data_IF_670439221143
#
_entry.id   IF_670439221143
#
_cell.length_a   1.000
_cell.length_b   1.000
_cell.length_c   1.000
_cell.angle_alpha   90.00
_cell.angle_beta   90.00
_cell.angle_gamma   90.00
#
_symmetry.space_group_name_H-M   'P 1'
#
loop_
_entity.id
_entity.type
_entity.pdbx_description
1 polymer ?
#
# COMPACT_ATOMS: atom_id res chain seq x y z
N UNK A 1 -11.13 17.28 7.08
CA UNK A 1 -10.97 15.43 6.98
C UNK A 1 -9.71 15.16 7.92
N UNK A 2 -8.65 15.35 8.05
CA UNK A 2 -7.72 14.42 8.66
C UNK A 2 -8.30 13.84 10.25
N UNK A 3 -8.83 15.04 11.03
CA UNK A 3 -9.23 14.58 12.47
C UNK A 3 -10.25 13.61 12.05
N UNK A 4 -11.78 13.48 11.38
CA UNK A 4 -12.23 12.84 10.64
C UNK A 4 -11.86 10.94 10.42
N UNK A 5 -10.69 11.31 9.91
CA UNK A 5 -10.21 10.03 9.00
C UNK A 5 -9.43 9.57 10.74
N UNK A 6 -9.09 10.09 11.63
CA UNK A 6 -7.93 9.76 12.95
C UNK A 6 -9.25 9.03 13.80
N UNK A 7 -10.06 9.82 13.87
CA UNK A 7 -10.76 9.56 14.67
C UNK A 7 -12.41 8.08 14.24
N UNK A 8 -12.24 7.99 13.26
CA UNK A 8 -13.41 7.11 12.76
C UNK A 8 -12.36 6.21 11.96
N UNK A 9 -11.04 6.01 11.09
CA UNK A 9 -10.71 4.99 10.44
C UNK A 9 -9.16 4.46 11.48
N UNK A 10 -8.42 5.39 11.57
CA UNK A 10 -7.27 5.07 12.60
C UNK A 10 -7.14 5.05 14.10
N UNK A 11 -8.61 5.10 14.23
CA UNK A 11 -8.48 4.95 16.21
C UNK A 11 -8.45 3.90 16.38
N UNK A 12 -7.77 3.29 17.43
CA UNK A 12 -7.15 2.61 18.09
C UNK A 12 -8.49 1.51 18.19
N UNK A 13 -9.21 1.67 18.31
CA UNK A 13 -10.58 0.68 18.36
C UNK A 13 -11.11 0.62 17.03
N UNK A 14 -11.22 1.43 16.29
CA UNK A 14 -11.28 0.51 14.66
C UNK A 14 -9.96 -0.34 14.33
N UNK A 15 -8.53 -0.12 14.15
CA UNK A 15 -7.62 -1.02 13.92
C UNK A 15 -7.92 -2.13 14.26
N UNK A 16 -7.84 -2.00 15.62
CA UNK A 16 -8.20 -3.66 16.39
C UNK A 16 -9.43 -4.17 16.00
N UNK A 17 -10.83 -3.84 15.55
CA UNK A 17 -11.93 -4.06 15.03
C UNK A 17 -11.72 -4.91 13.83
N UNK A 18 -10.49 -4.31 12.49
CA UNK A 18 -10.05 -4.73 11.87
C UNK A 18 -9.01 -5.99 11.76
N UNK A 19 -8.66 -6.47 12.75
CA UNK A 19 -7.75 -7.61 13.00
C UNK A 19 -7.96 -8.79 12.42
N UNK A 20 -9.58 -9.36 12.61
CA UNK A 20 -10.07 -10.59 11.68
C UNK A 20 -9.99 -10.48 10.10
N UNK A 21 -10.31 -9.10 9.82
CA UNK A 21 -9.92 -8.81 8.36
C UNK A 21 -8.54 -8.90 8.17
N UNK A 22 -7.38 -8.98 8.80
CA UNK A 22 -6.36 -9.24 8.25
C UNK A 22 -5.27 -9.99 8.43
N UNK A 23 -6.13 -10.86 9.67
CA UNK A 23 -5.61 -12.70 9.89
C UNK A 23 -6.29 -12.77 8.61
N UNK A 24 -7.38 -13.15 7.92
CA UNK A 24 -8.05 -13.66 7.00
C UNK A 24 -7.21 -13.70 5.81
N UNK A 25 -7.21 -12.62 5.49
CA UNK A 25 -5.87 -11.90 4.13
C UNK A 25 -4.85 -12.66 4.41
N UNK A 26 -3.94 -12.42 5.41
CA UNK A 26 -3.21 -13.25 5.39
C UNK A 26 -2.77 -14.52 5.36
N UNK A 27 -3.77 -15.33 6.14
CA UNK A 27 -4.16 -17.05 6.02
C UNK A 27 -4.59 -16.47 3.80
N UNK A 28 -5.17 -16.68 3.64
CA UNK A 28 -5.28 -16.31 2.18
C UNK A 28 -3.97 -16.41 1.67
N UNK A 29 -3.22 -15.59 1.78
CA UNK A 29 -1.78 -15.18 1.15
C UNK A 29 -0.97 -16.65 1.16
N UNK A 30 -0.49 -16.86 2.71
CA UNK A 30 -0.33 -18.23 2.66
C UNK A 30 -0.58 -19.13 2.14
N UNK A 31 -2.30 -19.44 2.25
CA UNK A 31 -2.60 -20.46 1.16
C UNK A 31 -2.11 -21.09 -0.15
N UNK A 32 -1.83 -19.28 -0.37
CA UNK A 32 -1.31 -19.10 -2.16
C UNK A 32 0.02 -19.28 -2.48
N UNK A 33 0.52 -18.87 -0.91
CA UNK A 33 2.27 -19.23 -1.16
C UNK A 33 2.81 -20.61 -1.37
N UNK A 34 2.13 -21.24 -0.26
CA UNK A 34 1.95 -22.62 -0.10
C UNK A 34 1.93 -23.65 -1.36
N UNK A 35 0.53 -23.14 -1.86
CA UNK A 35 0.68 -23.63 -3.10
C UNK A 35 1.34 -23.25 -4.38
N UNK A 36 2.19 -22.58 -4.37
CA UNK A 36 3.21 -21.90 -5.18
C UNK A 36 4.48 -22.54 -5.14
N UNK A 37 4.80 -22.89 -3.49
CA UNK A 37 6.28 -23.59 -3.07
C UNK A 37 5.90 -24.94 -3.62
N UNK A 38 4.93 -25.63 -3.43
CA UNK A 38 4.82 -27.15 -4.07
C UNK A 38 5.16 -27.38 -5.58
N UNK A 39 4.95 -26.28 -6.26
CA UNK A 39 5.56 -26.05 -7.68
C UNK A 39 6.70 -25.87 -7.78
N UNK A 40 7.26 -25.50 -7.19
CA UNK A 40 8.60 -25.26 -6.93
C UNK A 40 9.07 -23.46 -7.96
N UNK A 41 7.44 -22.75 -7.41
CA UNK A 41 7.53 -21.92 -8.63
C UNK A 41 8.30 -20.53 -7.98
N UNK A 42 9.03 -19.87 -8.52
CA UNK A 42 9.58 -18.78 -7.43
C UNK A 42 8.20 -17.85 -7.66
N UNK A 43 8.32 -16.68 -6.46
CA UNK A 43 7.24 -16.07 -5.57
C UNK A 43 7.75 -14.53 -5.75
N UNK A 44 7.22 -13.17 -6.20
CA UNK A 44 7.42 -11.99 -5.98
C UNK A 44 7.10 -11.82 -4.76
N UNK A 45 8.13 -11.65 -3.77
CA UNK A 45 7.47 -11.12 -2.36
C UNK A 45 7.24 -9.66 -2.37
N UNK A 46 7.43 -8.69 -3.45
CA UNK A 46 6.70 -7.70 -3.81
C UNK A 46 5.24 -7.18 -4.23
N UNK A 47 4.94 -8.18 -5.58
CA UNK A 47 4.03 -8.70 -5.25
C UNK A 47 2.75 -9.07 -4.57
N UNK A 48 3.06 -9.81 -3.59
CA UNK A 48 2.71 -10.37 -2.84
C UNK A 48 2.05 -9.33 -1.62
N UNK A 49 3.16 -8.31 -1.10
CA UNK A 49 3.08 -7.45 0.15
C UNK A 49 2.05 -6.35 -0.35
N UNK A 50 1.81 -6.28 -2.04
CA UNK A 50 1.21 -4.99 -2.57
C UNK A 50 -0.48 -5.93 -3.18
N UNK A 51 -0.79 -7.35 -3.17
CA UNK A 51 -1.68 -7.99 -3.04
C UNK A 51 -2.58 -7.76 -1.91
N UNK A 52 -1.71 -8.54 -0.69
CA UNK A 52 -2.43 -8.57 0.34
C UNK A 52 -2.57 -7.02 0.92
N UNK A 53 -1.80 -5.78 0.99
CA UNK A 53 -2.31 -4.29 1.14
C UNK A 53 -3.25 -4.21 0.79
N UNK A 54 -3.62 -4.01 -0.59
CA UNK A 54 -4.46 -4.07 -1.78
C UNK A 54 -5.85 -4.48 -0.74
N UNK A 55 -5.77 -5.81 -0.57
CA UNK A 55 -6.81 -6.55 -0.12
C UNK A 55 -7.36 -6.47 1.05
N UNK A 56 -6.36 -6.30 2.27
CA UNK A 56 -6.95 -5.24 3.69
C UNK A 56 -7.59 -4.31 3.24
N UNK A 57 -7.27 -3.55 1.96
CA UNK A 57 -7.52 -1.98 2.15
C UNK A 57 -9.29 -2.11 1.75
N UNK A 58 -9.54 -3.09 0.54
CA UNK A 58 -10.67 -3.04 -0.02
C UNK A 58 -11.80 -3.80 0.45
N UNK A 59 -11.11 -5.03 1.62
CA UNK A 59 -12.15 -5.52 2.65
C UNK A 59 -12.53 -4.45 3.44
N UNK A 60 -11.73 -3.49 4.13
CA UNK A 60 -11.72 -2.60 4.92
C UNK A 60 -12.96 -1.88 4.06
N UNK A 61 -12.76 -1.02 3.19
CA UNK A 61 -13.33 0.20 2.84
C UNK A 61 -14.68 0.01 1.77
N UNK A 62 -14.71 -1.09 0.95
CA UNK A 62 -15.77 -1.98 0.50
C UNK A 62 -16.66 -2.88 1.09
N UNK A 63 -16.27 -3.63 1.86
CA UNK A 63 -16.71 -4.72 2.88
C UNK A 63 -16.65 -6.08 1.54
N UNK A 64 -15.83 -5.65 0.07
CA UNK A 64 -15.61 -6.91 -0.66
C UNK A 64 -14.28 -7.33 -0.41
N UNK A 65 -13.94 -8.56 -1.01
CA UNK A 65 -12.72 -9.36 -1.48
C UNK A 65 -12.17 -8.59 -2.61
N UNK A 66 -10.87 -8.56 -2.63
CA UNK A 66 -10.20 -8.01 -3.76
C UNK A 66 -10.15 -9.30 -4.88
N UNK A 67 -9.54 -10.69 -4.23
CA UNK A 67 -9.65 -11.68 -5.56
C UNK A 67 -11.13 -11.54 -6.23
N UNK A 68 -11.17 -11.68 -7.23
CA UNK A 68 -12.28 -11.71 -7.96
C UNK A 68 -12.88 -10.43 -8.39
N UNK A 69 -12.63 -9.38 -8.21
CA UNK A 69 -12.67 -7.75 -8.20
C UNK A 69 -12.23 -7.69 -9.11
N UNK A 70 -13.62 -6.21 -10.24
CA UNK A 70 -12.98 -6.04 -11.43
C UNK A 70 -11.84 -5.03 -12.11
N UNK A 71 -11.13 -5.33 -10.66
CA UNK A 71 -10.05 -4.76 -10.64
C UNK A 71 -9.00 -5.72 -10.27
N UNK A 72 -7.83 -5.85 -11.80
CA UNK A 72 -6.77 -6.46 -11.23
C UNK A 72 -5.64 -6.43 -11.20
N UNK A 73 -5.00 -7.38 -10.22
CA UNK A 73 -3.93 -6.50 -9.31
C UNK A 73 -2.48 -5.45 -10.18
N UNK A 74 -2.57 -6.16 -11.25
CA UNK A 74 -1.30 -5.74 -12.17
C UNK A 74 -1.53 -4.03 -12.36
N UNK A 75 -2.93 -4.01 -12.64
CA UNK A 75 -3.35 -2.49 -13.24
C UNK A 75 -3.94 -2.09 -12.10
N UNK A 76 -3.81 -2.14 -10.93
CA UNK A 76 -4.22 -1.13 -9.40
C UNK A 76 -2.70 -1.04 -9.18
N UNK A 77 -1.84 -2.19 -9.22
CA UNK A 77 -0.43 -1.82 -9.23
C UNK A 77 0.32 -1.19 -9.74
N UNK A 78 -0.24 -0.80 -10.81
CA UNK A 78 0.26 0.36 -11.68
C UNK A 78 -0.12 1.58 -11.71
N UNK A 79 -1.37 1.47 -11.45
CA UNK A 79 -2.32 2.90 -11.33
C UNK A 79 -1.61 3.55 -9.53
N UNK A 80 -1.37 2.84 -8.44
CA UNK A 80 -0.85 3.20 -7.38
C UNK A 80 0.74 3.68 -7.70
N UNK A 81 1.42 3.08 -8.92
CA UNK A 81 2.70 3.64 -8.89
C UNK A 81 2.78 4.90 -9.78
N UNK A 82 1.95 4.57 -10.28
CA UNK A 82 1.91 6.02 -11.20
C UNK A 82 1.43 7.12 -10.44
N UNK A 83 0.62 7.52 -9.13
CA UNK A 83 -0.07 7.82 -8.22
C UNK A 83 1.29 8.64 -7.40
N UNK A 84 1.87 7.77 -7.61
CA UNK A 84 3.12 7.42 -6.48
C UNK A 84 4.41 8.31 -6.91
N UNK A 85 4.34 8.24 -8.08
CA UNK A 85 5.33 8.86 -9.40
C UNK A 85 5.19 10.51 -9.50
N UNK A 86 4.00 10.66 -9.79
CA UNK A 86 3.19 12.13 -9.63
C UNK A 86 3.33 12.54 -8.08
N UNK A 87 3.09 11.96 -7.39
CA UNK A 87 3.04 12.70 -5.91
C UNK A 87 4.78 12.76 -5.72
N UNK A 88 5.34 11.82 -5.65
CA UNK A 88 7.18 12.15 -5.63
C UNK A 88 7.80 13.56 -6.66
N UNK A 89 7.24 13.53 -7.51
CA UNK A 89 7.72 14.91 -8.45
C UNK A 89 7.19 16.19 -7.84
N UNK A 90 5.32 16.22 -7.42
CA UNK A 90 4.90 17.03 -6.27
C UNK A 90 6.08 17.26 -5.13
N UNK A 91 6.85 16.38 -4.11
CA UNK A 91 6.89 16.51 -3.19
C UNK A 91 8.34 17.11 -3.61
N UNK A 92 9.16 16.73 -4.90
CA UNK A 92 10.73 17.47 -4.70
C UNK A 92 10.28 19.12 -5.54
N UNK A 93 8.99 19.29 -5.27
CA UNK A 93 8.58 20.91 -6.00
C UNK A 93 8.25 21.30 -4.63
N UNK A 94 8.11 20.42 -3.79
CA UNK A 94 7.17 21.55 -2.83
C UNK A 94 8.09 21.61 -1.17
N UNK A 95 9.00 20.09 -0.85
CA UNK A 95 9.52 19.75 0.16
C UNK A 95 10.99 20.41 -0.14
N UNK A 96 11.58 20.82 -1.49
CA UNK A 96 13.00 21.09 -1.28
C UNK A 96 13.56 22.51 -1.73
N UNK A 97 12.78 23.55 -0.74
CA UNK A 97 13.61 24.60 -0.88
C UNK A 97 14.73 24.69 0.09
N UNK A 98 15.09 23.57 1.45
CA UNK A 98 15.88 23.90 2.07
C UNK A 98 17.06 22.89 1.63
N UNK A 99 16.63 21.55 0.49
CA UNK A 99 17.91 20.95 0.45
C UNK A 99 19.04 21.56 -0.75
N UNK A 100 17.74 22.77 -1.57
CA UNK A 100 18.46 23.58 -2.50
C UNK A 100 19.24 24.81 -1.56
N UNK A 101 19.07 25.37 -0.65
CA UNK A 101 19.96 26.34 0.34
C UNK A 101 20.74 25.30 1.02
N UNK A 102 20.72 24.14 1.40
CA UNK A 102 22.13 23.79 2.02
C UNK A 102 22.94 23.02 0.71
N UNK A 103 22.77 22.79 -0.72
CA UNK A 103 23.27 22.33 -1.22
C UNK A 103 24.04 23.68 -1.73
N UNK A 104 23.78 24.76 -1.79
CA UNK A 104 24.38 26.10 -2.01
C UNK A 104 25.33 26.46 -1.23
N UNK A 105 24.74 26.32 0.26
CA UNK A 105 26.05 26.43 1.23
C UNK A 105 27.14 25.27 1.12
N UNK A 106 26.70 24.12 0.73
CA UNK A 106 28.06 23.31 0.29
C UNK A 106 28.85 23.68 -0.66
N UNK A 107 28.27 23.98 -1.80
CA UNK A 107 28.42 24.28 -3.46
C UNK A 107 29.12 25.55 -3.34
N UNK A 108 29.33 26.55 -2.77
CA UNK A 108 29.50 28.16 -2.54
C UNK A 108 29.18 29.04 -3.75
N UNK A 109 27.90 28.85 -4.44
CA UNK A 109 27.20 30.05 -5.12
C UNK A 109 26.38 30.70 -4.20
#
# INVERSE_FOLDING_TARGET
MQKICVAELFSMKRVQSFQSVREEEVDLLIESVSGSATLANPIDLSKCSFSLTASIIFRIVFGKQFQGSELDNDKLQKLVFEVEAMLGSFCNSKFLPYVGKVIDWFTGF
#
